data_IF_151241944179
#
_entry.id   IF_151241944179
#
_cell.length_a   1.000
_cell.length_b   1.000
_cell.length_c   1.000
_cell.angle_alpha   90.00
_cell.angle_beta   90.00
_cell.angle_gamma   90.00
#
_symmetry.space_group_name_H-M   'P 1'
#
loop_
_entity.id
_entity.type
_entity.pdbx_description
1 polymer ?
#
# COMPACT_ATOMS: atom_id res chain seq x y z
N UNK A 1 10.55 -22.97 14.61
CA UNK A 1 8.87 -22.18 15.84
C UNK A 1 8.04 -22.51 14.48
N UNK A 2 6.58 -22.28 14.81
CA UNK A 2 5.15 -22.10 13.75
C UNK A 2 4.41 -21.20 14.44
N UNK A 3 3.63 -20.50 13.65
CA UNK A 3 2.62 -19.82 14.10
C UNK A 3 1.76 -19.99 12.92
N UNK A 4 0.02 -19.43 13.15
CA UNK A 4 -0.80 -19.01 13.10
C UNK A 4 -0.73 -17.68 12.43
N UNK A 5 -1.30 -17.72 10.68
CA UNK A 5 -1.16 -16.26 9.92
C UNK A 5 -2.25 -16.21 8.67
N UNK A 6 -1.71 -15.41 8.47
CA UNK A 6 -2.63 -14.93 7.17
C UNK A 6 -1.92 -14.36 6.07
N UNK A 7 -1.47 -15.04 4.72
CA UNK A 7 -1.03 -14.24 3.90
C UNK A 7 -1.71 -12.87 3.43
N UNK A 8 -1.13 -11.93 3.24
CA UNK A 8 -2.68 -10.79 2.57
C UNK A 8 -1.44 -10.61 1.31
N UNK A 9 -2.60 -10.35 0.30
CA UNK A 9 -2.46 -9.73 -1.10
C UNK A 9 -3.44 -9.47 -1.59
N UNK A 10 -3.25 -8.12 -2.32
CA UNK A 10 -4.22 -7.70 -3.64
C UNK A 10 -5.32 -8.41 -3.51
N UNK A 11 -5.16 -9.46 -3.86
CA UNK A 11 -6.27 -9.84 -4.78
C UNK A 11 -6.80 -10.97 -3.37
N UNK A 12 -6.79 -10.80 -2.49
CA UNK A 12 -7.65 -11.84 -1.35
C UNK A 12 -5.96 -12.19 -0.38
N UNK A 13 -6.84 -12.48 1.25
CA UNK A 13 -6.45 -13.42 1.83
C UNK A 13 -6.37 -14.86 1.81
N UNK A 14 -5.20 -15.43 2.63
CA UNK A 14 -5.30 -16.77 2.64
C UNK A 14 -4.57 -17.04 4.12
N UNK A 15 -5.64 -17.89 4.96
CA UNK A 15 -5.34 -18.35 6.05
C UNK A 15 -4.35 -19.77 6.27
N UNK A 16 -3.61 -19.34 7.32
CA UNK A 16 -2.15 -20.79 6.94
C UNK A 16 -1.43 -20.96 8.16
N UNK A 17 -0.14 -21.62 7.86
CA UNK A 17 0.58 -21.64 9.29
C UNK A 17 1.61 -21.21 8.33
N UNK A 18 2.90 -20.11 9.20
CA UNK A 18 3.92 -19.80 9.15
C UNK A 18 4.65 -20.49 10.01
N UNK A 19 5.94 -20.88 9.08
CA UNK A 19 6.94 -21.84 9.68
C UNK A 19 8.58 -21.00 9.81
N UNK A 20 9.45 -21.34 10.63
CA UNK A 20 10.66 -21.32 10.35
C UNK A 20 11.13 -22.13 11.06
N UNK A 21 12.13 -23.10 10.07
CA UNK A 21 12.80 -23.98 9.83
C UNK A 21 14.49 -24.25 10.95
N UNK A 22 14.83 -25.39 11.24
CA UNK A 22 15.98 -25.27 12.05
C UNK A 22 17.18 -24.50 10.85
N UNK A 23 17.08 -24.76 9.43
CA UNK A 23 17.61 -24.56 8.64
C UNK A 23 17.43 -23.02 7.98
N UNK A 24 16.65 -22.39 8.80
CA UNK A 24 16.28 -21.08 8.34
C UNK A 24 15.79 -20.57 6.90
N UNK A 25 14.88 -21.81 7.08
CA UNK A 25 14.01 -21.43 6.12
C UNK A 25 13.13 -20.87 6.55
N UNK A 26 11.90 -19.82 5.92
CA UNK A 26 10.19 -19.40 6.45
C UNK A 26 9.49 -20.25 5.09
N UNK A 27 9.08 -21.18 5.82
CA UNK A 27 8.32 -22.20 4.94
C UNK A 27 6.47 -21.60 5.31
N UNK A 28 6.04 -21.14 4.26
CA UNK A 28 4.13 -21.15 4.27
C UNK A 28 3.40 -21.92 3.63
N UNK A 29 2.50 -22.38 4.71
CA UNK A 29 1.36 -23.34 4.24
C UNK A 29 0.08 -23.59 4.43
N UNK A 30 -0.68 -23.04 3.34
CA UNK A 30 -1.89 -22.16 3.50
C UNK A 30 -3.21 -23.46 4.25
N UNK A 31 -3.61 -23.13 4.45
CA UNK A 31 -5.27 -24.00 5.25
C UNK A 31 -5.85 -24.17 4.26
N UNK A 32 -6.71 -25.44 4.31
CA UNK A 32 -7.74 -25.31 2.99
C UNK A 32 -8.57 -24.28 3.25
N UNK A 33 -9.18 -24.25 4.66
CA UNK A 33 -10.38 -23.46 5.04
C UNK A 33 -10.28 -21.87 4.79
N UNK A 34 -11.43 -20.89 4.52
CA UNK A 34 -10.76 -19.25 4.28
C UNK A 34 -10.56 -18.93 3.44
N UNK A 35 -10.15 -20.01 1.80
CA UNK A 35 -9.06 -19.30 1.34
C UNK A 35 -10.61 -18.68 -0.05
N UNK A 36 -10.05 -17.32 0.11
CA UNK A 36 -10.20 -16.71 -1.16
C UNK A 36 -9.12 -17.09 -2.37
N UNK A 37 -9.76 -17.47 -3.40
CA UNK A 37 -8.96 -17.60 -4.90
C UNK A 37 -7.87 -16.61 -5.19
N UNK A 38 -6.66 -16.98 -5.70
CA UNK A 38 -5.76 -15.56 -6.20
C UNK A 38 -6.18 -16.26 -7.47
N UNK A 39 -7.27 -15.00 -8.06
CA UNK A 39 -7.58 -15.09 -9.32
C UNK A 39 -6.71 -15.67 -10.43
N UNK A 40 -5.17 -15.18 -10.02
CA UNK A 40 -3.90 -14.96 -10.91
C UNK A 40 -3.72 -16.64 -11.00
N UNK A 41 -4.16 -17.69 -9.80
CA UNK A 41 -3.51 -18.88 -10.13
C UNK A 41 -3.93 -19.48 -11.43
N UNK A 42 -3.02 -19.85 -12.39
CA UNK A 42 -3.69 -20.26 -13.44
C UNK A 42 -4.12 -21.93 -13.17
N UNK A 43 -3.82 -22.26 -12.39
CA UNK A 43 -4.12 -23.98 -11.65
C UNK A 43 -5.74 -23.57 -11.27
N UNK A 44 -6.35 -22.25 -11.04
CA UNK A 44 -7.83 -22.05 -10.57
C UNK A 44 -8.55 -22.38 -11.60
N UNK A 45 -8.34 -22.36 -12.85
CA UNK A 45 -9.26 -22.51 -13.17
C UNK A 45 -10.05 -23.82 -13.34
N UNK A 46 -10.47 -24.81 -12.13
CA UNK A 46 -11.66 -25.28 -12.53
C UNK A 46 -12.95 -24.98 -12.73
N UNK A 47 -13.60 -24.98 -14.06
CA UNK A 47 -14.93 -24.80 -14.26
C UNK A 47 -15.73 -25.02 -12.81
N UNK A 48 -16.05 -25.68 -11.79
CA UNK A 48 -16.61 -26.66 -10.79
C UNK A 48 -16.42 -25.38 -9.53
N UNK A 49 -17.34 -25.01 -9.66
CA UNK A 49 -17.38 -23.98 -8.30
C UNK A 49 -17.32 -24.50 -7.09
N UNK A 50 -18.02 -26.06 -7.13
CA UNK A 50 -17.62 -27.08 -5.48
C UNK A 50 -16.66 -28.06 -5.43
N UNK A 51 -15.23 -27.11 -6.25
CA UNK A 51 -14.17 -28.06 -6.91
C UNK A 51 -13.23 -27.95 -5.54
N UNK A 52 -12.77 -28.20 -4.20
CA UNK A 52 -11.81 -28.04 -3.80
C UNK A 52 -10.52 -27.35 -4.51
N UNK A 53 -10.05 -26.22 -4.73
CA UNK A 53 -9.01 -25.90 -5.03
C UNK A 53 -7.85 -26.72 -4.60
N UNK A 54 -7.17 -27.57 -5.25
CA UNK A 54 -5.75 -28.37 -4.92
C UNK A 54 -5.00 -27.97 -4.05
N UNK A 55 -4.29 -28.71 -2.86
CA UNK A 55 -3.67 -27.58 -1.97
C UNK A 55 -2.37 -27.39 -2.28
N UNK A 56 -2.80 -25.70 -2.34
CA UNK A 56 -1.50 -25.10 -2.79
C UNK A 56 0.17 -25.34 -2.31
N UNK A 57 0.95 -26.31 -2.99
CA UNK A 57 2.39 -26.29 -2.19
C UNK A 57 2.55 -25.49 -1.55
N UNK A 58 3.73 -25.74 0.09
CA UNK A 58 3.89 -25.11 0.50
C UNK A 58 5.00 -24.09 0.06
N UNK A 59 5.14 -22.98 -0.21
CA UNK A 59 5.84 -21.89 -0.43
C UNK A 59 7.37 -21.84 0.60
N UNK A 60 8.84 -22.13 -0.06
CA UNK A 60 9.57 -21.94 0.84
C UNK A 60 10.68 -20.66 0.58
N UNK A 61 11.02 -19.93 1.41
CA UNK A 61 11.81 -19.26 1.46
C UNK A 61 12.64 -18.43 2.13
N UNK A 62 14.23 -18.19 1.34
CA UNK A 62 15.56 -18.30 2.13
C UNK A 62 15.52 -17.31 3.20
N UNK A 63 15.64 -17.68 4.79
CA UNK A 63 15.75 -16.26 5.20
C UNK A 63 17.25 -15.42 5.06
N UNK A 64 18.03 -16.03 4.50
CA UNK A 64 19.44 -15.79 3.74
C UNK A 64 19.05 -14.60 2.62
N UNK A 65 17.69 -14.66 2.04
CA UNK A 65 17.23 -13.98 0.87
C UNK A 65 16.89 -12.16 1.15
N UNK A 66 16.61 -12.42 2.49
CA UNK A 66 15.93 -10.83 3.35
C UNK A 66 16.18 -10.00 2.55
N UNK A 67 15.90 -8.63 2.38
CA UNK A 67 16.24 -7.73 2.27
C UNK A 67 15.85 -6.50 3.01
N UNK A 68 14.47 -6.89 3.23
CA UNK A 68 14.35 -5.91 4.39
C UNK A 68 12.92 -6.59 5.27
N UNK A 69 12.66 -6.19 6.07
CA UNK A 69 11.51 -6.32 7.00
C UNK A 69 10.93 -5.11 7.61
N UNK A 70 9.47 -4.86 7.63
CA UNK A 70 8.76 -3.89 7.86
C UNK A 70 7.22 -4.68 8.38
N UNK A 71 7.45 -3.81 9.75
CA UNK A 71 5.93 -4.38 10.73
C UNK A 71 5.05 -3.24 10.12
N UNK A 72 3.50 -3.92 10.27
CA UNK A 72 2.61 -3.04 9.27
C UNK A 72 0.83 -3.63 10.56
N UNK A 73 0.42 -2.67 10.02
CA UNK A 73 -0.86 -3.11 11.04
C UNK A 73 -1.35 -3.94 9.55
N UNK A 74 -2.67 -4.64 10.09
CA UNK A 74 -3.81 -5.35 9.79
C UNK A 74 -5.26 -5.34 10.25
N UNK A 75 -6.00 -4.38 9.54
CA UNK A 75 -7.22 -3.98 10.21
C UNK A 75 -7.17 -2.94 11.47
N UNK A 76 -6.00 -2.41 11.30
CA UNK A 76 -5.52 -1.04 12.27
C UNK A 76 -5.11 -2.27 13.58
N UNK A 77 -4.91 -3.26 13.59
CA UNK A 77 -3.92 -3.98 14.58
C UNK A 77 -2.55 -4.50 14.15
N UNK A 78 -1.93 -3.76 15.49
CA UNK A 78 -0.44 -4.09 15.00
C UNK A 78 0.27 -5.49 15.17
N UNK A 79 -0.33 -6.20 14.05
CA UNK A 79 -0.06 -7.57 14.10
C UNK A 79 0.48 -8.57 12.63
N UNK A 80 1.08 -7.72 12.05
CA UNK A 80 1.59 -8.03 10.50
C UNK A 80 3.04 -7.64 10.44
N UNK A 81 3.98 -8.19 9.50
CA UNK A 81 4.95 -7.83 8.60
C UNK A 81 4.98 -7.79 6.97
N UNK A 82 5.82 -7.36 6.84
CA UNK A 82 6.45 -7.20 5.14
C UNK A 82 7.76 -7.60 5.05
N UNK A 83 7.93 -8.79 4.41
CA UNK A 83 9.44 -9.34 4.23
C UNK A 83 9.51 -9.12 2.91
N UNK A 84 10.90 -8.61 2.55
CA UNK A 84 11.04 -8.53 1.54
C UNK A 84 12.07 -9.35 0.99
N UNK A 85 12.34 -9.98 -0.34
CA UNK A 85 13.31 -10.48 -0.69
C UNK A 85 14.43 -9.91 -1.93
N UNK A 86 15.58 -10.96 -2.08
CA UNK A 86 16.22 -10.49 -3.33
C UNK A 86 15.79 -11.37 -4.23
N UNK A 87 15.92 -10.57 -5.14
CA UNK A 87 15.51 -11.82 -6.41
C UNK A 87 16.55 -13.05 -6.69
N UNK A 88 15.76 -14.14 -6.94
CA UNK A 88 17.14 -15.18 -7.66
C UNK A 88 16.24 -15.37 -8.98
N UNK A 89 17.69 -15.15 -9.55
CA UNK A 89 18.28 -15.99 -10.95
C UNK A 89 16.54 -15.36 -11.85
N UNK A 90 15.88 -14.05 -11.40
CA UNK A 90 15.01 -13.46 -12.46
C UNK A 90 15.04 -11.66 -11.86
N UNK A 91 13.95 -10.91 -12.59
CA UNK A 91 14.14 -9.36 -12.10
C UNK A 91 13.16 -9.20 -11.17
N UNK A 92 11.99 -10.10 -10.59
CA UNK A 92 10.78 -9.79 -9.87
C UNK A 92 11.30 -9.58 -8.57
N UNK A 93 11.43 -8.37 -7.85
CA UNK A 93 11.71 -8.21 -6.35
C UNK A 93 10.25 -9.19 -5.66
N UNK A 94 10.70 -10.44 -4.87
CA UNK A 94 9.45 -10.97 -4.26
C UNK A 94 9.23 -9.82 -2.69
N UNK A 95 8.27 -9.88 -2.45
CA UNK A 95 7.85 -9.51 -1.36
C UNK A 95 6.28 -10.21 -0.63
N UNK A 96 6.47 -10.45 0.68
CA UNK A 96 5.05 -11.15 1.20
C UNK A 96 4.95 -10.38 2.86
N UNK A 97 3.42 -10.35 2.50
CA UNK A 97 2.88 -10.04 3.85
C UNK A 97 2.10 -10.80 4.51
N UNK A 98 2.60 -10.82 6.28
CA UNK A 98 2.05 -11.86 6.80
C UNK A 98 1.47 -11.23 8.10
N UNK A 99 -0.04 -11.28 8.28
CA UNK A 99 -0.88 -11.13 9.69
C UNK A 99 -1.23 -12.10 10.89
N UNK A 100 -0.65 -11.92 11.89
CA UNK A 100 -0.84 -12.90 12.59
C UNK A 100 -1.83 -13.05 13.80
N UNK A 101 -2.41 -14.35 13.74
CA UNK A 101 -3.18 -14.62 14.04
C UNK A 101 -3.50 -14.50 15.84
N UNK A 102 -2.15 -14.77 16.47
CA UNK A 102 -1.91 -14.27 17.83
C UNK A 102 -1.43 -12.62 17.76
N UNK A 103 -1.80 -11.76 16.93
CA UNK A 103 -1.40 -10.70 17.57
C UNK A 103 -0.18 -10.17 17.19
N UNK A 104 0.31 -9.24 17.72
CA UNK A 104 1.53 -8.60 18.28
C UNK A 104 2.61 -9.64 18.80
N UNK A 105 1.94 -10.32 19.98
CA UNK A 105 3.20 -11.51 20.31
C UNK A 105 3.24 -12.34 19.57
N UNK A 106 2.75 -13.00 18.95
CA UNK A 106 3.17 -14.01 17.59
C UNK A 106 4.07 -13.31 16.68
N UNK A 107 3.84 -12.19 15.96
CA UNK A 107 4.87 -11.44 14.99
C UNK A 107 5.75 -11.62 16.07
N UNK A 108 5.80 -10.73 16.94
CA UNK A 108 7.44 -10.44 17.81
C UNK A 108 8.36 -11.90 17.88
N UNK A 109 7.87 -13.01 18.66
CA UNK A 109 8.58 -14.32 18.47
C UNK A 109 8.58 -14.70 17.21
N UNK A 110 7.91 -14.70 16.17
CA UNK A 110 8.17 -15.17 15.33
C UNK A 110 10.21 -14.04 14.19
N UNK A 111 9.50 -13.01 14.67
CA UNK A 111 10.53 -11.82 14.29
C UNK A 111 11.88 -12.10 15.56
N UNK A 112 11.98 -12.29 16.07
CA UNK A 112 12.96 -12.87 16.97
C UNK A 112 13.78 -14.24 17.13
N UNK A 113 12.69 -15.25 16.35
CA UNK A 113 13.60 -16.56 16.07
C UNK A 113 14.10 -16.19 14.55
N UNK A 114 13.35 -15.66 13.68
CA UNK A 114 13.89 -15.30 12.65
C UNK A 114 15.12 -14.41 12.69
N UNK A 115 15.49 -13.29 13.28
CA UNK A 115 16.44 -12.57 13.87
C UNK A 115 18.13 -13.86 14.29
N UNK A 116 17.44 -14.47 15.33
CA UNK A 116 18.62 -16.14 15.67
C UNK A 116 18.87 -16.48 14.36
N UNK A 117 17.91 -16.80 13.64
CA UNK A 117 18.47 -17.65 12.68
C UNK A 117 19.41 -17.07 11.53
N UNK A 118 19.31 -15.67 11.26
CA UNK A 118 19.83 -14.35 10.30
C UNK A 118 21.26 -14.32 11.38
N UNK A 119 21.64 -13.74 12.42
CA UNK A 119 22.91 -13.81 13.79
C UNK A 119 23.85 -15.27 13.33
N UNK A 120 22.83 -16.93 13.41
CA UNK A 120 23.94 -17.81 12.86
C UNK A 120 24.18 -17.57 11.27
N UNK A 121 23.78 -17.62 10.20
CA UNK A 121 23.63 -17.58 8.62
C UNK A 121 24.41 -16.42 7.80
N UNK A 122 24.00 -14.84 8.61
CA UNK A 122 24.48 -13.79 7.97
C UNK A 122 24.65 -12.68 8.93
N UNK A 123 25.42 -13.25 9.76
CA UNK A 123 25.87 -12.11 11.06
C UNK A 123 26.49 -10.34 10.26
N UNK A 124 26.53 -9.94 9.25
CA UNK A 124 26.67 -9.00 8.69
C UNK A 124 25.78 -8.55 7.88
N UNK A 125 24.67 -9.18 7.77
CA UNK A 125 23.66 -8.99 6.81
C UNK A 125 23.37 -7.19 7.64
N UNK A 126 22.70 -6.24 6.28
CA UNK A 126 22.70 -4.59 6.84
C UNK A 126 20.75 -4.88 7.36
N UNK A 127 19.73 -5.91 7.06
CA UNK A 127 18.69 -6.49 7.79
C UNK A 127 18.74 -6.93 9.48
N UNK A 128 19.81 -7.37 9.17
CA UNK A 128 20.66 -8.52 10.74
C UNK A 128 20.64 -7.15 11.80
N UNK A 129 21.48 -6.20 11.34
CA UNK A 129 22.27 -5.02 12.27
C UNK A 129 21.38 -4.07 12.54
N UNK A 130 20.06 -3.80 11.07
CA UNK A 130 19.15 -2.85 11.64
C UNK A 130 18.04 -3.78 13.04
N UNK A 131 17.59 -4.94 12.33
CA UNK A 131 16.77 -5.61 13.59
C UNK A 131 17.67 -6.04 15.29
N UNK A 132 18.85 -5.40 15.32
CA UNK A 132 19.33 -5.21 16.38
C UNK A 132 19.69 -4.11 16.73
N UNK A 133 20.01 -3.13 15.69
CA UNK A 133 20.06 -1.27 16.45
C UNK A 133 19.34 -0.51 15.85
N UNK A 134 18.74 -0.64 14.16
CA UNK A 134 17.85 -0.26 13.80
C UNK A 134 17.90 1.49 13.20
N UNK A 135 17.02 2.11 12.90
CA UNK A 135 17.22 3.15 12.21
C UNK A 135 18.40 3.89 12.14
N UNK A 136 18.97 4.59 13.08
CA UNK A 136 19.35 5.71 13.46
C UNK A 136 21.03 4.76 12.67
N UNK A 137 21.20 3.42 12.79
CA UNK A 137 22.47 3.46 12.55
C UNK A 137 22.91 3.49 10.80
N UNK A 138 21.68 2.77 10.33
CA UNK A 138 21.97 2.84 9.04
C UNK A 138 21.92 4.03 8.20
N UNK A 139 21.50 5.29 8.51
CA UNK A 139 21.36 6.32 8.06
C UNK A 139 22.34 7.02 7.66
N UNK A 140 23.74 6.95 8.89
CA UNK A 140 24.70 7.64 8.61
C UNK A 140 25.61 6.52 7.85
N UNK A 141 25.32 5.64 7.39
CA UNK A 141 26.04 4.62 6.20
C UNK A 141 25.71 5.13 5.16
N UNK A 142 24.15 5.03 4.41
CA UNK A 142 23.56 5.17 3.18
C UNK A 142 23.86 6.55 2.70
N UNK A 143 23.87 7.55 3.52
CA UNK A 143 24.50 9.14 3.23
C UNK A 143 25.52 9.49 3.11
N UNK A 144 26.72 8.81 3.72
CA UNK A 144 27.70 9.13 3.56
C UNK A 144 28.31 8.27 2.67
N UNK A 145 27.83 7.07 1.75
CA UNK A 145 28.35 6.75 0.57
C UNK A 145 27.86 7.50 -0.65
N UNK A 146 27.83 8.72 -0.40
CA UNK A 146 28.03 9.73 -2.06
C UNK A 146 26.84 9.10 -2.91
N UNK A 147 25.94 7.94 -3.00
CA UNK A 147 25.04 7.66 -3.83
C UNK A 147 24.04 8.34 -3.97
N UNK A 148 24.04 9.74 -4.39
CA UNK A 148 22.92 10.42 -4.54
C UNK A 148 21.34 10.37 -4.95
N UNK A 149 20.93 9.16 -4.81
CA UNK A 149 20.29 8.64 -5.11
C UNK A 149 19.46 7.69 -4.25
N UNK A 150 18.24 7.62 -3.16
CA UNK A 150 17.34 7.25 -2.80
C UNK A 150 17.03 5.65 -3.37
N UNK A 151 17.02 4.63 -3.10
CA UNK A 151 16.24 3.57 -3.73
C UNK A 151 14.28 3.55 -3.23
N UNK A 152 13.98 3.63 -4.87
CA UNK A 152 12.36 3.29 -4.52
C UNK A 152 12.20 2.17 -4.06
N UNK A 153 11.56 2.06 -2.52
CA UNK A 153 11.74 1.08 -1.73
C UNK A 153 10.41 -0.21 -2.93
N UNK A 154 9.19 0.70 -3.59
CA UNK A 154 8.62 -0.45 -4.28
C UNK A 154 9.19 -0.31 -5.95
N UNK A 155 10.60 0.17 -6.00
CA UNK A 155 10.82 0.22 -7.21
C UNK A 155 9.67 0.74 -8.60
N UNK A 156 10.28 2.04 -8.98
CA UNK A 156 9.81 2.18 -10.59
C UNK A 156 9.38 1.09 -11.37
N UNK A 157 8.38 1.50 -12.10
CA UNK A 157 8.13 0.19 -13.10
C UNK A 157 9.38 0.34 -14.06
N UNK A 158 10.15 1.63 -14.23
CA UNK A 158 11.02 1.66 -15.54
C UNK A 158 12.88 1.89 -14.35
N UNK A 159 13.56 0.80 -14.79
CA UNK A 159 14.92 1.23 -14.55
C UNK A 159 15.64 0.74 -13.88
N UNK A 160 16.36 -0.22 -13.85
CA UNK A 160 17.68 -0.72 -13.50
C UNK A 160 18.31 0.51 -12.41
N UNK A 161 18.85 -0.67 -11.15
CA UNK A 161 19.78 -0.04 -10.51
C UNK A 161 19.65 -0.25 -8.51
N UNK A 162 19.96 -1.27 -7.98
CA UNK A 162 20.20 -0.63 -6.26
C UNK A 162 19.11 -0.44 -5.61
N UNK A 163 18.63 -1.58 -5.63
CA UNK A 163 17.79 -1.77 -4.08
C UNK A 163 18.04 -1.63 -3.29
N UNK A 164 18.20 -1.06 -2.25
CA UNK A 164 18.80 -1.69 -0.94
C UNK A 164 18.45 0.00 0.06
N UNK A 165 17.87 -0.15 1.37
CA UNK A 165 17.64 0.53 2.20
C UNK A 165 16.66 1.45 2.07
N UNK A 166 15.37 1.32 3.02
CA UNK A 166 14.97 2.09 3.94
C UNK A 166 13.58 1.58 4.65
N UNK A 167 13.19 1.80 5.77
CA UNK A 167 12.43 1.70 6.71
C UNK A 167 12.08 -0.09 7.48
N UNK A 168 11.83 0.09 8.16
CA UNK A 168 12.24 -0.08 9.99
C UNK A 168 11.48 -0.58 10.92
N UNK A 169 12.32 -1.09 11.80
CA UNK A 169 12.29 -1.76 13.46
C UNK A 169 13.93 -1.57 14.65
N UNK A 170 14.42 -0.86 15.02
CA UNK A 170 14.69 -0.91 16.85
C UNK A 170 13.93 -0.68 17.85
N UNK A 171 14.72 -1.68 18.23
CA UNK A 171 14.38 -1.85 20.26
C UNK A 171 14.43 -0.27 21.16
N UNK A 172 13.73 -0.19 22.15
CA UNK A 172 14.54 0.56 23.78
C UNK A 172 14.23 -0.57 24.50
N UNK A 173 14.91 -0.75 25.36
CA UNK A 173 14.90 -1.79 26.49
C UNK A 173 13.69 -0.88 27.16
N UNK A 174 13.49 -2.04 28.10
CA UNK A 174 11.93 -1.74 28.59
C UNK A 174 13.25 -1.26 30.13
N UNK A 175 12.35 -0.28 30.77
CA UNK A 175 13.14 -0.25 32.19
C UNK A 175 11.97 -0.38 32.86
N UNK A 176 12.18 -1.41 33.06
CA UNK A 176 11.80 -1.94 33.92
C UNK A 176 12.66 -3.62 34.80
N UNK A 177 13.00 -3.39 36.29
CA UNK A 177 13.64 -4.35 36.75
C UNK A 177 13.07 -5.62 37.20
N UNK A 178 13.29 -6.91 36.94
CA UNK A 178 12.39 -8.13 37.12
C UNK A 178 12.15 -9.21 35.93
N UNK A 179 12.82 -10.00 35.75
CA UNK A 179 12.29 -11.31 35.11
C UNK A 179 11.09 -11.30 34.33
N UNK A 180 11.65 -10.86 32.90
CA UNK A 180 11.67 -11.52 31.61
C UNK A 180 12.05 -10.41 30.41
N UNK A 181 12.86 -11.38 29.78
CA UNK A 181 13.85 -10.23 28.83
C UNK A 181 12.90 -10.06 27.65
N UNK A 182 11.84 -9.83 27.59
CA UNK A 182 10.59 -9.07 26.37
C UNK A 182 11.13 -8.11 26.18
N UNK A 183 11.27 -8.04 24.64
CA UNK A 183 11.87 -6.87 23.23
C UNK A 183 10.33 -5.94 22.85
N UNK A 184 10.26 -5.01 23.17
CA UNK A 184 9.42 -4.16 22.94
C UNK A 184 9.66 -3.52 21.11
N UNK A 185 8.86 -3.46 20.49
CA UNK A 185 9.57 -2.57 19.07
C UNK A 185 8.26 -0.76 19.32
N UNK A 186 9.41 -0.37 19.38
CA UNK A 186 9.14 1.22 19.23
C UNK A 186 8.65 1.87 18.47
N UNK A 187 7.50 1.99 17.51
CA UNK A 187 7.18 2.31 16.70
C UNK A 187 7.66 4.28 16.14
N UNK A 188 7.00 4.73 17.19
CA UNK A 188 7.12 5.92 17.51
C UNK A 188 8.50 6.60 17.46
N UNK A 189 9.80 6.32 17.88
CA UNK A 189 11.01 6.57 17.70
C UNK A 189 11.39 6.43 16.41
N UNK A 190 11.18 5.52 15.84
CA UNK A 190 11.91 5.05 14.64
C UNK A 190 11.46 5.83 13.18
N UNK A 191 9.69 5.89 13.19
CA UNK A 191 9.34 7.16 12.63
C UNK A 191 10.00 8.08 12.28
N UNK A 192 10.28 8.64 13.96
CA UNK A 192 10.48 10.47 13.92
C UNK A 192 11.96 10.15 13.25
N UNK A 193 13.13 9.31 14.02
CA UNK A 193 14.38 9.40 13.24
C UNK A 193 14.38 9.54 11.73
N UNK A 194 13.30 8.51 11.43
CA UNK A 194 13.55 7.94 9.86
C UNK A 194 12.61 9.21 8.99
N UNK A 195 12.05 10.07 9.51
CA UNK A 195 10.93 10.84 8.90
C UNK A 195 12.09 12.45 9.14
N UNK A 196 12.67 12.17 10.39
CA UNK A 196 13.75 13.81 9.79
C UNK A 196 14.49 13.56 8.66
N UNK A 197 15.24 12.43 8.96
CA UNK A 197 16.46 12.24 7.53
C UNK A 197 15.58 12.19 6.26
N UNK A 198 14.76 11.72 5.80
CA UNK A 198 14.04 12.18 4.73
C UNK A 198 13.86 12.93 4.54
N UNK A 199 13.00 13.71 5.16
CA UNK A 199 12.91 15.46 5.35
C UNK A 199 14.11 16.03 4.89
N UNK A 200 15.14 15.85 5.69
CA UNK A 200 16.42 16.56 5.17
C UNK A 200 17.03 16.47 3.94
N UNK A 201 16.77 14.93 3.30
CA UNK A 201 17.06 14.54 1.79
C UNK A 201 16.22 15.12 0.91
N UNK A 202 14.91 15.31 0.62
CA UNK A 202 13.81 15.91 0.33
C UNK A 202 14.22 17.76 0.66
N UNK A 203 14.55 18.32 1.36
CA UNK A 203 14.51 19.40 1.15
C UNK A 203 15.82 20.14 0.96
N UNK A 204 16.72 18.98 0.77
CA UNK A 204 18.07 19.14 0.16
C UNK A 204 17.94 18.99 -1.57
N UNK A 205 16.55 18.25 -2.10
CA UNK A 205 16.37 17.81 -3.39
C UNK A 205 16.92 16.95 -3.79
N UNK A 206 17.45 16.05 -2.64
CA UNK A 206 18.35 14.79 -2.90
C UNK A 206 17.14 13.25 -2.90
N UNK A 207 16.24 13.74 -2.59
CA UNK A 207 14.39 13.22 -3.17
C UNK A 207 13.46 14.02 -3.68
N UNK A 208 12.77 13.53 -4.56
CA UNK A 208 11.71 14.31 -5.64
C UNK A 208 10.44 14.17 -4.04
N UNK A 209 9.64 14.99 -4.66
CA UNK A 209 8.46 14.73 -4.26
C UNK A 209 7.61 13.51 -4.03
N UNK A 210 7.53 12.51 -5.36
CA UNK A 210 7.28 11.81 -5.49
C UNK A 210 7.74 10.44 -4.11
N UNK A 211 8.97 10.09 -4.89
CA UNK A 211 10.18 9.28 -3.69
C UNK A 211 9.73 9.67 -2.14
N UNK A 212 9.88 11.12 -1.99
CA UNK A 212 9.53 11.51 -0.20
C UNK A 212 7.83 11.02 -0.17
N UNK A 213 6.81 11.09 -1.06
CA UNK A 213 5.52 10.82 -0.80
C UNK A 213 5.87 9.28 -0.35
N UNK A 214 6.23 8.45 -1.24
CA UNK A 214 6.27 7.21 -1.28
C UNK A 214 6.74 6.83 -0.09
N UNK A 215 7.79 7.27 0.25
CA UNK A 215 8.71 6.91 1.36
C UNK A 215 7.83 7.19 2.95
N UNK A 216 7.12 7.98 3.40
CA UNK A 216 6.02 8.70 3.90
C UNK A 216 4.46 7.50 3.83
N UNK A 217 4.46 7.38 2.80
CA UNK A 217 3.48 6.25 2.85
C UNK A 217 3.70 5.05 3.51
N UNK A 218 5.29 4.53 3.11
CA UNK A 218 5.72 3.29 3.32
C UNK A 218 5.88 3.21 5.13
N UNK A 219 6.53 4.39 5.52
CA UNK A 219 6.74 4.39 7.01
C UNK A 219 5.62 4.65 8.15
N UNK A 220 4.05 5.17 7.46
CA UNK A 220 2.80 5.21 7.92
C UNK A 220 2.25 3.28 7.43
N UNK A 221 3.02 2.76 7.30
CA UNK A 221 2.61 1.21 7.18
C UNK A 221 1.79 0.84 5.92
N UNK A 222 1.55 2.11 4.99
CA UNK A 222 1.04 1.87 3.69
C UNK A 222 1.66 0.72 2.42
N UNK A 223 1.06 0.26 2.15
CA UNK A 223 1.80 -0.43 0.64
C UNK A 223 0.48 -1.50 -0.30
N UNK A 224 1.21 -2.02 -0.84
CA UNK A 224 0.41 -2.71 -2.56
C UNK A 224 -0.23 -4.05 -2.30
N UNK A 225 0.18 -4.58 -1.03
CA UNK A 225 -0.08 -5.96 -0.57
C UNK A 225 -1.84 -5.88 -0.07
N UNK A 226 -2.06 -4.89 0.42
CA UNK A 226 -3.34 -4.30 1.49
C UNK A 226 -3.76 -2.98 0.76
N UNK A 227 -5.58 -3.79 0.06
CA UNK A 227 -5.68 -2.30 -0.80
C UNK A 227 -6.68 -1.17 0.13
N UNK A 228 -6.63 -2.00 1.16
CA UNK A 228 -7.09 -1.28 2.44
C UNK A 228 -6.27 -0.29 2.87
N UNK A 229 -5.42 0.21 3.23
CA UNK A 229 -4.04 0.69 3.22
C UNK A 229 -2.90 0.72 1.92
N UNK A 230 -3.37 0.95 0.68
CA UNK A 230 -2.52 1.66 0.03
C UNK A 230 -2.26 2.70 -0.25
N UNK A 231 -1.02 3.34 -0.84
CA UNK A 231 -0.32 4.26 -0.54
C UNK A 231 -1.23 5.46 -1.64
N UNK A 232 -1.34 6.66 -0.74
CA UNK A 232 -2.02 7.97 -0.58
C UNK A 232 -1.40 9.14 -1.54
N UNK A 233 -1.33 9.32 -2.48
CA UNK A 233 -1.39 10.61 -2.91
C UNK A 233 -2.36 12.03 -3.37
N UNK A 234 -1.75 12.99 -2.87
CA UNK A 234 -2.65 14.59 -3.04
C UNK A 234 -3.03 14.57 -4.84
N UNK A 235 -4.20 14.80 -5.08
CA UNK A 235 -4.89 15.68 -6.04
C UNK A 235 -3.49 16.94 -5.98
N UNK A 236 -3.00 17.51 -7.13
CA UNK A 236 -2.57 18.60 -7.30
C UNK A 236 -2.54 19.18 -8.08
N UNK A 237 -3.13 18.76 -9.08
CA UNK A 237 -4.03 19.86 -10.35
C UNK A 237 -5.42 20.41 -10.06
N UNK A 238 -5.97 21.38 -10.12
CA UNK A 238 -7.61 21.75 -10.01
C UNK A 238 -8.46 22.20 -11.06
N UNK A 239 -7.31 22.45 -12.55
CA UNK A 239 -7.81 22.72 -13.58
C UNK A 239 -8.15 21.35 -14.57
N UNK A 240 -9.03 20.86 -14.87
CA UNK A 240 -9.49 19.72 -15.67
C UNK A 240 -10.28 20.09 -17.10
N UNK A 241 -10.47 21.11 -17.08
CA UNK A 241 -11.53 21.65 -18.13
C UNK A 241 -11.28 22.73 -18.83
N UNK A 242 -9.55 23.07 -18.74
CA UNK A 242 -9.37 24.50 -19.86
C UNK A 242 -8.73 23.56 -20.69
N UNK A 243 -8.83 23.47 -21.98
CA UNK A 243 -8.43 22.77 -23.56
C UNK A 243 -6.70 22.86 -22.93
N UNK A 244 -6.00 23.70 -22.61
CA UNK A 244 -4.48 23.67 -22.12
C UNK A 244 -3.81 23.99 -20.67
N UNK A 245 -2.95 23.38 -19.97
CA UNK A 245 -3.00 23.53 -18.85
C UNK A 245 -1.61 24.36 -18.92
N UNK A 246 -1.91 25.63 -17.89
CA UNK A 246 -1.23 26.61 -17.44
C UNK A 246 -0.24 26.38 -16.29
N UNK A 247 0.62 25.81 -16.24
CA UNK A 247 1.19 25.28 -15.22
C UNK A 247 2.10 26.77 -14.64
N UNK A 248 1.79 27.68 -15.08
CA UNK A 248 2.48 29.13 -14.19
C UNK A 248 1.31 29.73 -13.64
N UNK A 249 -0.22 29.52 -13.92
CA UNK A 249 -1.27 30.33 -13.04
C UNK A 249 -1.00 28.74 -11.71
N UNK A 250 -1.17 29.60 -10.69
CA UNK A 250 -1.34 29.27 -9.56
C UNK A 250 -2.43 28.40 -9.13
N UNK A 251 -3.81 29.23 -10.03
CA UNK A 251 -5.27 28.71 -9.95
C UNK A 251 -5.87 27.66 -10.81
N UNK A 252 -4.63 26.73 -11.29
CA UNK A 252 -4.54 25.69 -11.62
C UNK A 252 -3.77 24.15 -10.80
N UNK A 253 -3.69 25.17 -9.38
CA UNK A 253 -3.15 23.96 -8.91
C UNK A 253 -4.71 23.90 -7.68
N UNK A 254 -4.32 22.74 -6.55
CA UNK A 254 -5.35 23.01 -5.25
C UNK A 254 -4.75 23.02 -4.40
N UNK A 255 -4.99 23.76 -3.69
CA UNK A 255 -4.98 24.53 -1.93
C UNK A 255 -4.57 23.15 -1.20
N UNK A 256 -3.19 22.59 -1.06
CA UNK A 256 -2.58 21.44 -0.65
C UNK A 256 -2.94 21.58 0.93
N UNK A 257 -2.99 22.76 1.47
CA UNK A 257 -3.27 23.43 3.00
C UNK A 257 -4.37 22.39 3.54
N UNK A 258 -5.74 22.21 2.52
CA UNK A 258 -7.11 21.63 2.77
C UNK A 258 -7.02 20.08 2.88
N UNK A 259 -7.91 19.79 3.67
CA UNK A 259 -8.46 18.29 2.57
C UNK A 259 -9.15 18.24 1.39
N UNK A 260 -9.50 17.31 0.68
CA UNK A 260 -10.47 17.85 -0.29
C UNK A 260 -12.05 18.48 0.24
N UNK A 261 -12.72 17.79 1.03
CA UNK A 261 -14.16 17.85 1.45
C UNK A 261 -13.85 19.61 1.66
N UNK A 262 -12.96 20.10 2.00
CA UNK A 262 -12.61 20.96 2.53
C UNK A 262 -12.16 22.45 1.64
N UNK A 263 -12.63 22.33 0.06
CA UNK A 263 -11.93 23.02 -0.95
C UNK A 263 -12.80 23.83 -1.23
N UNK A 264 -14.47 23.11 -1.54
CA UNK A 264 -14.98 24.68 -1.58
C UNK A 264 -15.89 25.24 -0.60
N UNK A 265 -16.46 26.10 -0.07
CA UNK A 265 -16.58 26.67 1.17
C UNK A 265 -18.00 26.18 1.74
N UNK A 266 -18.66 26.38 0.26
CA UNK A 266 -20.25 25.78 0.83
C UNK A 266 -20.35 24.37 1.18
N UNK A 267 -19.55 23.58 0.51
CA UNK A 267 -19.66 22.23 0.90
C UNK A 267 -19.39 22.17 1.97
N UNK A 268 -18.13 22.75 2.33
CA UNK A 268 -17.44 22.68 4.30
C UNK A 268 -18.32 23.60 5.44
N UNK A 269 -19.34 24.47 4.50
CA UNK A 269 -20.51 24.78 5.50
C UNK A 269 -21.05 23.67 6.04
N UNK A 270 -21.71 22.63 4.71
CA UNK A 270 -22.65 21.72 5.08
C UNK A 270 -22.02 20.70 5.70
N UNK A 271 -20.71 20.52 6.03
CA UNK A 271 -19.67 19.49 6.48
C UNK A 271 -19.80 19.71 7.91
N UNK A 272 -19.93 21.23 8.17
CA UNK A 272 -19.52 21.29 9.78
C UNK A 272 -21.04 21.59 10.29
N UNK A 273 -22.36 21.68 9.26
CA UNK A 273 -23.71 21.75 9.49
C UNK A 273 -23.93 20.40 10.45
N UNK A 274 -23.72 19.27 9.27
CA UNK A 274 -23.69 17.84 9.67
C UNK A 274 -22.81 17.56 10.92
N UNK A 275 -21.83 18.10 11.30
CA UNK A 275 -21.04 17.50 12.21
C UNK A 275 -21.49 18.39 13.64
N UNK A 276 -21.92 19.41 13.91
CA UNK A 276 -22.65 20.01 14.80
C UNK A 276 -24.10 19.53 15.02
N UNK A 277 -25.05 18.58 14.07
CA UNK A 277 -26.24 18.13 14.81
C UNK A 277 -26.22 16.87 14.97
N UNK A 278 -24.69 16.07 14.74
CA UNK A 278 -24.62 14.58 15.59
C UNK A 278 -24.05 14.61 16.56
N UNK A 279 -25.41 13.17 17.57
CA UNK A 279 -25.06 13.31 18.72
C UNK A 279 -24.17 12.08 19.18
N UNK A 280 -23.36 12.94 20.07
CA UNK A 280 -21.69 12.35 20.27
C UNK A 280 -21.95 11.00 21.46
N UNK A 281 -23.56 11.03 22.13
CA UNK A 281 -23.53 9.90 23.02
C UNK A 281 -23.67 8.32 21.70
N UNK A 282 -24.27 8.75 20.86
CA UNK A 282 -24.42 7.74 19.66
C UNK A 282 -23.08 7.45 18.72
N UNK A 283 -22.32 8.28 18.44
CA UNK A 283 -21.46 8.60 17.40
C UNK A 283 -20.68 9.48 17.87
N UNK A 284 -19.05 9.09 17.91
CA UNK A 284 -17.57 10.31 17.49
C UNK A 284 -18.33 11.04 16.70
N UNK A 285 -18.17 12.72 17.06
CA UNK A 285 -18.50 13.25 15.47
C UNK A 285 -17.48 13.34 14.22
N UNK A 286 -17.64 13.07 13.69
CA UNK A 286 -17.06 13.26 12.06
C UNK A 286 -17.36 14.22 10.43
N UNK A 287 -16.66 14.69 10.37
CA UNK A 287 -17.08 15.67 9.33
C UNK A 287 -17.41 14.66 7.90
N UNK A 288 -16.45 13.46 7.48
CA UNK A 288 -16.74 12.90 5.99
C UNK A 288 -17.49 11.69 6.60
N UNK A 289 -18.25 11.30 5.94
CA UNK A 289 -19.06 9.65 6.74
C UNK A 289 -17.94 8.96 5.10
N UNK A 290 -17.65 8.79 4.35
CA UNK A 290 -16.03 8.83 3.71
C UNK A 290 -14.72 8.92 3.75
N UNK A 291 -14.17 8.29 3.07
CA UNK A 291 -12.70 8.25 3.59
C UNK A 291 -12.06 8.08 2.30
N UNK A 292 -10.78 9.27 2.50
CA UNK A 292 -10.27 9.32 1.03
C UNK A 292 -9.59 8.34 -0.07
N UNK A 293 -9.37 6.96 0.98
CA UNK A 293 -8.79 6.11 0.30
C UNK A 293 -9.22 4.84 0.75
N UNK A 294 -10.04 4.24 -0.05
CA UNK A 294 -10.74 2.75 0.19
C UNK A 294 -10.22 1.90 -0.89
N UNK A 295 -10.42 0.24 -0.52
CA UNK A 295 -9.77 -0.89 -1.67
C UNK A 295 -10.71 -0.39 -2.64
N UNK A 296 -12.03 -0.40 -2.80
CA UNK A 296 -13.19 -0.44 -3.80
C UNK A 296 -13.30 0.91 -4.26
N UNK A 297 -13.72 1.42 -3.53
CA UNK A 297 -14.31 2.86 -3.83
C UNK A 297 -13.16 3.98 -4.39
N UNK A 298 -12.04 3.52 -4.10
CA UNK A 298 -10.75 4.55 -4.75
C UNK A 298 -9.95 3.74 -5.67
N UNK A 299 -9.31 3.10 -5.09
CA UNK A 299 -8.17 1.93 -5.56
C UNK A 299 -8.41 1.19 -6.68
N UNK A 300 -9.28 -0.02 -6.53
CA UNK A 300 -10.45 -0.53 -7.59
C UNK A 300 -10.80 0.10 -8.51
N UNK A 301 -11.48 1.47 -8.12
CA UNK A 301 -12.22 2.32 -9.04
C UNK A 301 -11.11 2.61 -9.66
N UNK A 302 -10.38 3.91 -9.75
CA UNK A 302 -9.01 4.39 -10.40
C UNK A 302 -8.29 3.27 -11.50
N UNK A 303 -8.21 2.48 -11.19
CA UNK A 303 -7.13 1.20 -11.72
C UNK A 303 -7.78 -0.21 -12.11
N UNK A 304 -9.31 -0.28 -12.64
CA UNK A 304 -10.36 -0.97 -13.26
C UNK A 304 -9.72 -1.23 -14.41
N UNK A 305 -9.10 -0.67 -15.07
CA UNK A 305 -8.47 -1.04 -16.47
C UNK A 305 -7.17 -1.86 -16.65
N UNK A 306 -6.34 -2.35 -15.61
CA UNK A 306 -5.21 -2.71 -15.54
C UNK A 306 -5.76 -4.22 -14.29
N UNK A 307 -4.62 -5.12 -14.67
CA UNK A 307 -5.11 -6.24 -13.90
C UNK A 307 -3.80 -5.93 -12.50
N UNK A 308 -4.17 -6.92 -11.24
CA UNK A 308 -5.41 -7.55 -11.34
C UNK A 308 -6.51 -6.65 -10.78
N UNK A 309 -6.75 -5.52 -10.63
CA UNK A 309 -7.82 -4.43 -10.15
C UNK A 309 -9.03 -5.61 -11.11
N UNK A 310 -9.32 -5.28 -12.19
CA UNK A 310 -10.46 -5.63 -13.21
C UNK A 310 -11.14 -6.74 -12.45
N UNK A 311 -10.32 -7.59 -12.59
CA UNK A 311 -10.72 -9.07 -11.59
C UNK A 311 -11.52 -8.53 -10.38
N UNK A 312 -10.89 -7.65 -9.12
CA UNK A 312 -11.38 -7.45 -8.17
C UNK A 312 -12.48 -6.69 -8.20
N UNK A 313 -12.72 -5.56 -9.02
CA UNK A 313 -13.83 -5.38 -9.13
C UNK A 313 -15.09 -6.27 -9.65
N UNK A 314 -14.83 -6.82 -10.51
CA UNK A 314 -15.49 -8.02 -11.35
C UNK A 314 -15.98 -9.39 -9.94
N UNK A 315 -15.26 -9.30 -9.00
CA UNK A 315 -15.55 -10.02 -8.16
C UNK A 315 -16.09 -9.51 -6.91
N UNK A 316 -16.18 -8.36 -6.09
CA UNK A 316 -16.76 -7.48 -5.82
C UNK A 316 -18.31 -6.96 -6.26
N UNK A 317 -18.64 -7.43 -7.66
CA UNK A 317 -19.81 -7.36 -8.21
C UNK A 317 -20.45 -8.37 -8.72
N UNK A 318 -20.75 -9.56 -7.96
CA UNK A 318 -21.23 -10.43 -8.13
C UNK A 318 -20.88 -11.36 -10.33
N UNK A 319 -19.69 -10.62 -10.34
CA UNK A 319 -19.79 -11.37 -11.76
C UNK A 319 -19.40 -10.53 -12.46
N UNK A 320 -20.03 -9.43 -12.43
CA UNK A 320 -19.84 -8.31 -13.74
C UNK A 320 -19.40 -7.04 -13.24
N UNK A 321 -19.34 -6.01 -14.15
CA UNK A 321 -18.66 -4.91 -13.94
C UNK A 321 -20.04 -4.17 -13.56
N UNK A 322 -20.07 -3.18 -12.72
CA UNK A 322 -20.54 -2.41 -11.51
C UNK A 322 -21.38 -1.36 -13.35
N UNK A 323 -22.51 -0.59 -12.79
CA UNK A 323 -23.10 0.39 -13.47
C UNK A 323 -22.14 1.44 -14.45
N UNK A 324 -22.63 1.60 -15.13
CA UNK A 324 -21.35 2.18 -15.96
C UNK A 324 -21.05 3.61 -15.55
N UNK A 325 -22.32 4.75 -14.98
CA UNK A 325 -22.23 5.83 -14.23
C UNK A 325 -21.32 5.97 -13.24
N UNK A 326 -21.14 4.97 -12.68
CA UNK A 326 -20.54 4.57 -11.60
C UNK A 326 -18.71 4.37 -11.38
N UNK A 327 -18.94 3.85 -12.78
CA UNK A 327 -17.27 3.33 -13.29
C UNK A 327 -16.36 5.06 -13.98
N UNK A 328 -14.82 4.46 -13.57
CA UNK A 328 -14.32 5.35 -13.86
C UNK A 328 -13.70 5.53 -15.14
N UNK A 329 -14.43 7.26 -15.66
CA UNK A 329 -14.54 7.31 -17.30
C UNK A 329 -14.24 8.67 -17.07
N UNK A 330 -14.12 9.19 -16.69
CA UNK A 330 -13.32 10.70 -16.80
C UNK A 330 -12.46 11.22 -15.50
N UNK A 331 -11.20 12.09 -15.75
CA UNK A 331 -10.57 12.81 -14.52
C UNK A 331 -11.57 14.10 -14.48
N UNK A 332 -11.85 14.68 -15.13
CA UNK A 332 -12.80 16.35 -15.22
C UNK A 332 -14.01 15.49 -14.31
N UNK A 333 -14.58 14.77 -14.56
CA UNK A 333 -15.92 14.17 -13.39
C UNK A 333 -15.61 13.91 -12.38
N UNK A 334 -14.78 12.87 -12.39
CA UNK A 334 -14.18 12.66 -10.95
C UNK A 334 -13.60 13.55 -9.97
N UNK A 335 -12.61 14.55 -10.47
CA UNK A 335 -12.38 15.61 -10.10
C UNK A 335 -13.78 16.61 -8.89
N UNK A 336 -14.59 16.48 -10.45
CA UNK A 336 -15.90 17.34 -9.94
C UNK A 336 -16.83 16.86 -8.66
N UNK A 337 -17.08 15.30 -8.79
CA UNK A 337 -16.88 14.63 -7.72
C UNK A 337 -16.95 14.57 -6.70
N UNK A 338 -15.62 14.67 -6.52
CA UNK A 338 -14.61 14.92 -5.41
C UNK A 338 -14.53 15.95 -4.82
N UNK A 339 -15.04 17.09 -5.24
CA UNK A 339 -14.90 18.77 -4.94
C UNK A 339 -16.31 19.12 -4.83
N UNK A 340 -17.52 18.54 -5.50
CA UNK A 340 -18.39 18.90 -5.00
C UNK A 340 -19.57 17.96 -4.34
N UNK A 341 -19.47 17.05 -4.48
CA UNK A 341 -20.33 15.72 -3.60
C UNK A 341 -19.66 16.00 -2.26
N UNK A 342 -21.39 15.40 -1.26
CA UNK A 342 -21.23 15.26 -0.21
C UNK A 342 -20.60 14.01 0.78
N UNK A 343 -20.92 12.57 -0.08
CA UNK A 343 -20.40 11.56 -0.31
C UNK A 343 -18.82 11.41 -0.42
N UNK A 344 -18.47 12.22 -1.12
CA UNK A 344 -17.10 12.45 -2.14
C UNK A 344 -15.70 13.03 -1.86
N UNK A 345 -14.67 12.16 -0.80
CA UNK A 345 -13.45 13.10 -0.94
C UNK A 345 -12.44 11.93 -0.94
N UNK A 346 -12.47 11.40 -2.22
CA UNK A 346 -11.17 10.33 -2.70
C UNK A 346 -10.32 11.80 -2.92
N UNK A 347 -8.57 10.81 -2.33
CA UNK A 347 -7.47 11.12 -2.62
C UNK A 347 -7.16 10.17 -3.88
N UNK A 348 -5.32 10.33 -4.49
CA UNK A 348 -4.63 9.64 -5.67
C UNK A 348 -4.13 9.21 -5.13
N UNK A 349 -4.00 7.81 -5.97
CA UNK A 349 -2.50 6.71 -6.08
C UNK A 349 -1.31 7.29 -6.35
N UNK A 350 -0.15 6.37 -6.22
CA UNK A 350 0.80 6.74 -7.46
C UNK A 350 0.82 6.76 -8.43
N UNK A 351 -0.18 5.71 -9.23
CA UNK A 351 -0.04 5.58 -10.23
C UNK A 351 -0.68 6.50 -11.40
N UNK A 352 -1.10 7.53 -10.87
CA UNK A 352 -1.63 8.65 -10.93
C UNK A 352 -0.41 9.51 -11.75
N UNK A 353 0.48 9.55 -11.29
CA UNK A 353 2.05 10.04 -11.37
C UNK A 353 3.28 9.54 -12.06
N UNK A 354 2.90 7.86 -12.19
CA UNK A 354 4.29 6.95 -12.57
C UNK A 354 3.31 6.49 -13.81
N UNK A 355 2.16 6.18 -13.70
CA UNK A 355 1.64 4.87 -14.58
C UNK A 355 0.38 5.33 -16.10
N UNK A 356 0.45 5.81 -16.50
CA UNK A 356 -0.34 5.99 -17.53
C UNK A 356 -1.55 5.38 -18.44
N UNK A 357 -1.00 3.84 -18.09
CA UNK A 357 -1.80 2.37 -18.88
C UNK A 357 -3.30 2.65 -17.83
N UNK A 358 -3.39 3.08 -16.50
CA UNK A 358 -4.74 2.88 -15.73
C UNK A 358 -5.54 3.40 -16.67
N UNK A 359 -5.32 4.65 -17.40
CA UNK A 359 -6.51 5.39 -18.14
C UNK A 359 -6.56 5.01 -19.19
N UNK A 360 -6.10 3.62 -20.36
CA UNK A 360 -6.65 3.53 -21.34
C UNK A 360 -6.85 2.20 -21.33
N UNK A 361 -7.89 1.37 -22.20
CA UNK A 361 -8.70 0.50 -21.96
C UNK A 361 -7.93 -0.43 -22.71
N UNK A 362 -6.86 -1.10 -22.60
CA UNK A 362 -6.19 -2.04 -23.74
C UNK A 362 -6.69 -3.12 -23.89
N UNK A 363 -7.43 -4.12 -22.72
CA UNK A 363 -7.94 -5.36 -23.02
C UNK A 363 -9.08 -5.19 -23.49
N UNK A 364 -9.50 -3.84 -23.92
CA UNK A 364 -10.98 -3.62 -24.41
C UNK A 364 -12.33 -4.62 -23.51
N UNK A 365 -11.96 -4.11 -22.04
CA UNK A 365 -13.42 -4.53 -21.94
C UNK A 365 -14.67 -3.73 -21.80
N UNK A 366 -15.71 -4.46 -21.69
CA UNK A 366 -16.99 -3.82 -21.90
C UNK A 366 -17.60 -3.17 -20.53
N UNK A 367 -17.36 -1.91 -20.56
CA UNK A 367 -18.04 -0.99 -19.56
C UNK A 367 -18.89 -0.08 -19.48
N UNK A 368 -19.57 -0.53 -20.79
CA UNK A 368 -21.30 -0.70 -20.63
C UNK A 368 -21.27 1.16 -21.59
N UNK A 369 -22.24 1.67 -21.58
CA UNK A 369 -22.86 2.88 -21.99
C UNK A 369 -23.12 3.37 -21.27
N UNK A 370 -22.83 5.32 -21.13
CA UNK A 370 -23.67 6.23 -20.22
C UNK A 370 -24.50 6.66 -20.55
N UNK A 371 -25.55 7.02 -19.67
CA UNK A 371 -26.81 7.46 -20.04
C UNK A 371 -27.14 8.38 -21.16
N UNK A 372 -26.19 9.04 -21.80
CA UNK A 372 -25.84 10.30 -22.99
C UNK A 372 -25.82 9.38 -23.99
N UNK A 373 -25.49 8.39 -24.09
CA UNK A 373 -25.07 7.45 -25.20
C UNK A 373 -23.81 7.20 -25.91
N UNK A 374 -23.08 7.82 -24.32
CA UNK A 374 -21.28 7.63 -24.65
C UNK A 374 -20.68 6.40 -24.61
N UNK A 375 -20.34 5.60 -25.00
CA UNK A 375 -19.38 4.56 -24.95
C UNK A 375 -18.42 4.97 -24.68
N UNK A 376 -18.22 3.59 -23.27
CA UNK A 376 -17.27 4.29 -21.81
C UNK A 376 -15.86 3.89 -23.07
N UNK A 377 -15.84 3.51 -23.97
CA UNK A 377 -14.90 2.39 -24.79
C UNK A 377 -14.57 3.23 -25.73
N UNK A 378 -12.88 3.84 -26.25
CA UNK A 378 -12.11 3.06 -26.88
C UNK A 378 -11.17 3.71 -26.84
N UNK A 379 -10.99 5.25 -25.95
CA UNK A 379 -8.94 5.65 -26.74
C UNK A 379 -8.60 6.30 -25.55
N UNK A 380 -9.39 6.74 -24.19
CA UNK A 380 -8.48 7.25 -23.00
C UNK A 380 -9.51 7.84 -22.69
N UNK A 381 -9.16 7.63 -21.13
CA UNK A 381 -10.03 8.41 -19.81
C UNK A 381 -9.24 9.80 -20.00
N UNK A 382 -9.48 10.61 -20.84
CA UNK A 382 -9.06 12.07 -20.91
C UNK A 382 -8.37 12.90 -19.83
N UNK A 383 -6.98 12.85 -19.92
CA UNK A 383 -7.12 14.38 -19.54
C UNK A 383 -7.07 14.87 -20.59
N UNK A 384 -7.93 15.47 -21.22
CA UNK A 384 -8.75 16.81 -22.19
C UNK A 384 -6.99 17.82 -22.31
N UNK A 385 -6.88 17.52 -21.57
CA UNK A 385 -5.50 18.52 -21.42
C UNK A 385 -4.15 18.29 -22.27
N UNK A 386 -3.46 18.37 -23.20
CA UNK A 386 -2.09 17.62 -23.45
C UNK A 386 -1.31 18.85 -22.38
N UNK A 387 -0.44 17.97 -21.92
CA UNK A 387 0.79 18.70 -21.14
C UNK A 387 1.83 19.41 -21.80
#
# INVERSE_FOLDING_TARGET
MQCAATFVKATGYAPGMLQLTHSGQLVWTPRAEGYVPDPDDANAHSPDPDAVAPPRRPRRLLATQITAVFLRCFRLQDCAVEIFFSPYGGTRKRRYFFAFEGGASARNAMLEKLRDAMSASQPDSNVLQYMNKGAGALFDTAVNAGNGYAPSIYGSMAGNGVAAAYVQIPRTPASGSGASTGYVYNYEHNFRVASAHLTAAWMSRRLSNFDYLMALNTLAGRGYNDLTQYPVFPWVLSDYTSPALDITDPASYRDLTRPMGALAIERLKEFRARFSTLDEEVMPRFLYGSHYSTAVGTIVHYLIRLHPFTRIHVAYQDGHFDVTDRLFSSVEYTWSMNTQNMSEVKELTPEWYSQPHFLVNHARYNFGELQDGTRVVDEEVGLRVPL
#
